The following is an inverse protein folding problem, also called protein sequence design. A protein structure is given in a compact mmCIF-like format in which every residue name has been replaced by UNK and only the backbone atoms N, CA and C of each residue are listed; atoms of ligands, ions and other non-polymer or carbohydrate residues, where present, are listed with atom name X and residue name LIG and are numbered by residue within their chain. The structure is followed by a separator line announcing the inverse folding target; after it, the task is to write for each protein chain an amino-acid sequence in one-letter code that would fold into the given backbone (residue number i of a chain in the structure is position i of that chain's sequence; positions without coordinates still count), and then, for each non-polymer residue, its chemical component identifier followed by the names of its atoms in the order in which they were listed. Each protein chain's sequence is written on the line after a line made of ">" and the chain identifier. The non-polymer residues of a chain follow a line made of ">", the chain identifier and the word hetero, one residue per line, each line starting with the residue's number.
data_IF_441834465370
#
_entry.id   IF_441834465370
#
_cell.length_a   1.000
_cell.length_b   1.000
_cell.length_c   1.000
_cell.angle_alpha   90.00
_cell.angle_beta   90.00
_cell.angle_gamma   90.00
#
_symmetry.space_group_name_H-M   'P 1'
#
loop_
_entity.id
_entity.type
_entity.pdbx_description
1 polymer ?
#
# COMPACT_ATOMS: atom_id res chain seq x y z
N UNK A 1 3.42 24.38 -31.67
CA UNK A 1 2.61 24.61 -29.98
C UNK A 1 3.30 23.83 -29.12
N UNK A 2 4.30 24.45 -28.33
CA UNK A 2 4.73 23.91 -27.36
C UNK A 2 4.08 23.09 -26.42
N UNK A 3 4.39 21.87 -25.71
CA UNK A 3 3.57 21.53 -24.95
C UNK A 3 3.13 22.41 -23.62
N UNK A 4 2.26 22.18 -22.89
CA UNK A 4 2.38 22.90 -21.77
C UNK A 4 3.45 23.43 -20.50
N UNK A 5 3.77 23.80 -19.50
CA UNK A 5 4.91 23.45 -18.35
C UNK A 5 4.39 22.49 -17.52
N UNK A 6 4.71 20.77 -17.70
CA UNK A 6 4.71 19.48 -17.33
C UNK A 6 3.61 20.17 -15.61
N UNK A 7 2.37 20.20 -15.45
CA UNK A 7 1.60 20.93 -14.56
C UNK A 7 2.56 20.26 -12.95
N UNK A 8 3.66 20.79 -12.38
CA UNK A 8 3.86 20.69 -11.19
C UNK A 8 2.82 20.11 -10.03
N UNK A 9 2.81 18.58 -9.97
CA UNK A 9 1.93 17.86 -9.32
C UNK A 9 1.58 18.57 -7.88
N UNK A 10 0.98 19.50 -7.71
CA UNK A 10 1.05 20.17 -6.04
C UNK A 10 0.96 19.11 -4.83
N UNK A 11 2.03 18.89 -4.61
CA UNK A 11 2.31 17.99 -3.64
C UNK A 11 1.92 18.25 -2.00
N UNK A 12 1.51 19.33 -2.10
CA UNK A 12 0.58 19.22 -0.72
C UNK A 12 -0.18 18.63 0.42
N UNK A 13 -0.53 17.71 0.67
CA UNK A 13 -0.92 16.87 1.51
C UNK A 13 -1.89 17.66 2.87
N UNK A 14 -1.43 18.57 2.81
CA UNK A 14 -1.99 19.68 3.93
C UNK A 14 -3.88 19.60 4.03
N UNK A 15 -4.64 20.12 2.77
CA UNK A 15 -6.14 19.97 2.67
C UNK A 15 -6.81 18.40 3.07
N UNK A 16 -6.07 17.29 2.42
CA UNK A 16 -6.39 16.24 2.71
C UNK A 16 -6.46 15.29 3.83
N UNK A 17 -5.19 16.06 4.68
CA UNK A 17 -4.84 15.46 6.10
C UNK A 17 -6.04 16.45 7.23
N UNK A 18 -6.45 17.52 6.93
CA UNK A 18 -7.30 18.55 7.61
C UNK A 18 -8.78 17.58 7.20
N UNK A 19 -9.30 17.64 6.14
CA UNK A 19 -10.39 17.13 5.89
C UNK A 19 -10.66 15.18 6.43
N UNK A 20 -9.44 14.76 6.68
CA UNK A 20 -9.53 13.64 7.16
C UNK A 20 -9.53 13.42 8.41
N UNK A 21 -8.71 14.61 9.11
CA UNK A 21 -8.80 14.24 10.78
C UNK A 21 -10.23 15.13 11.01
N UNK A 22 -10.97 15.77 10.31
CA UNK A 22 -12.34 16.57 10.50
C UNK A 22 -13.44 15.71 10.22
N UNK A 23 -13.00 14.96 9.51
CA UNK A 23 -14.04 13.87 9.36
C UNK A 23 -14.11 12.52 10.37
N UNK A 24 -12.90 12.11 10.40
CA UNK A 24 -12.47 11.19 11.34
C UNK A 24 -13.62 11.82 12.69
N UNK A 25 -13.18 12.83 13.38
CA UNK A 25 -13.66 13.48 14.66
C UNK A 25 -14.97 13.48 14.89
N UNK A 26 -15.70 13.97 13.64
CA UNK A 26 -16.91 14.14 13.53
C UNK A 26 -17.88 12.69 13.81
N UNK A 27 -17.14 11.42 12.74
CA UNK A 27 -17.47 10.17 13.03
C UNK A 27 -17.75 9.61 14.11
N UNK A 28 -16.29 9.68 14.98
CA UNK A 28 -16.22 9.06 16.16
C UNK A 28 -16.82 9.83 17.31
N UNK A 29 -17.21 10.76 17.08
CA UNK A 29 -18.13 11.70 18.02
C UNK A 29 -19.88 11.07 17.77
N UNK A 30 -19.95 10.48 16.58
CA UNK A 30 -21.16 9.95 15.89
C UNK A 30 -21.37 8.62 16.45
N UNK A 31 -20.40 7.53 16.16
CA UNK A 31 -20.61 6.20 16.35
C UNK A 31 -20.16 5.92 17.95
N UNK A 32 -19.63 6.69 18.97
CA UNK A 32 -19.45 6.40 20.21
C UNK A 32 -21.13 6.40 21.14
N UNK A 33 -21.88 6.84 20.15
CA UNK A 33 -23.32 7.12 21.17
C UNK A 33 -24.51 5.83 21.10
N UNK A 34 -23.66 4.99 19.71
CA UNK A 34 -24.90 4.01 19.09
C UNK A 34 -24.73 3.17 19.31
N UNK A 35 -23.31 2.35 20.59
CA UNK A 35 -23.21 1.50 21.36
C UNK A 35 -23.61 -0.17 20.42
N UNK A 36 -23.43 -0.08 19.17
CA UNK A 36 -23.35 -1.43 18.42
C UNK A 36 -21.69 -2.06 18.46
N UNK A 37 -21.69 -3.00 18.03
CA UNK A 37 -20.47 -3.73 17.50
C UNK A 37 -19.74 -3.10 16.72
N UNK A 38 -20.48 -2.53 15.43
CA UNK A 38 -19.83 -2.04 14.06
C UNK A 38 -19.49 -1.05 14.45
N UNK A 39 -20.48 0.11 15.54
CA UNK A 39 -20.57 1.74 15.91
C UNK A 39 -18.74 1.38 16.97
N UNK A 40 -18.64 0.87 17.59
CA UNK A 40 -17.23 0.37 18.24
C UNK A 40 -15.89 0.59 17.33
N UNK A 41 -16.13 -0.83 16.07
CA UNK A 41 -15.15 -0.93 15.45
C UNK A 41 -14.82 0.55 14.28
N UNK A 42 -16.38 1.30 13.99
CA UNK A 42 -16.23 2.61 13.35
C UNK A 42 -15.51 4.01 14.30
N UNK A 43 -15.54 4.05 15.41
CA UNK A 43 -14.89 4.47 16.52
C UNK A 43 -13.24 4.56 16.31
N UNK A 44 -13.13 2.85 16.68
CA UNK A 44 -11.66 2.77 16.28
C UNK A 44 -10.81 2.94 15.18
N UNK A 45 -11.51 2.63 13.88
CA UNK A 45 -11.04 2.92 13.23
C UNK A 45 -10.52 4.39 12.68
N UNK A 46 -11.35 5.27 12.32
CA UNK A 46 -11.67 6.60 12.70
C UNK A 46 -10.57 7.30 13.76
N UNK A 47 -10.42 6.60 15.16
CA UNK A 47 -9.64 6.78 15.83
C UNK A 47 -7.92 7.06 15.18
N UNK A 48 -7.98 5.78 14.71
CA UNK A 48 -6.52 5.22 13.98
C UNK A 48 -6.19 5.79 12.61
N UNK A 49 -7.27 6.52 11.55
CA UNK A 49 -6.91 7.52 10.87
C UNK A 49 -6.98 8.66 10.73
N UNK A 50 -7.27 9.16 12.01
CA UNK A 50 -6.83 10.58 12.64
C UNK A 50 -5.53 10.50 13.31
N UNK A 51 -5.27 9.78 13.89
CA UNK A 51 -3.84 9.12 14.31
C UNK A 51 -2.43 9.39 13.13
N UNK A 52 -3.08 8.10 12.31
CA UNK A 52 -2.38 8.73 11.06
C UNK A 52 -2.22 9.97 10.51
N UNK A 53 -2.84 10.84 9.99
CA UNK A 53 -3.18 12.00 10.15
C UNK A 53 -2.11 12.46 10.36
N UNK A 54 -2.21 12.68 12.11
CA UNK A 54 -1.20 13.34 12.59
C UNK A 54 0.43 13.16 12.67
N UNK A 55 0.73 11.73 12.95
CA UNK A 55 1.55 11.04 12.50
C UNK A 55 2.35 11.11 11.20
N UNK A 56 1.78 11.12 9.93
CA UNK A 56 2.19 11.29 8.68
C UNK A 56 2.53 13.07 8.05
N UNK A 57 1.96 13.95 8.85
CA UNK A 57 1.77 15.06 8.27
C UNK A 57 3.19 15.58 8.31
N UNK A 58 4.36 15.43 9.29
CA UNK A 58 5.64 15.94 9.45
C UNK A 58 6.19 15.24 7.97
N UNK A 59 6.16 14.06 7.77
CA UNK A 59 6.88 13.24 6.86
C UNK A 59 6.91 13.47 5.23
N UNK A 60 5.42 14.21 5.12
CA UNK A 60 5.32 14.23 4.19
C UNK A 60 5.32 15.54 3.66
N UNK A 61 5.04 16.39 4.63
CA UNK A 61 5.88 18.30 4.12
C UNK A 61 7.02 17.89 3.72
N UNK A 62 7.89 17.28 4.97
CA UNK A 62 9.23 17.48 4.72
C UNK A 62 9.93 16.92 3.25
N UNK A 63 9.12 15.79 2.75
CA UNK A 63 9.66 15.18 1.65
C UNK A 63 8.73 16.09 0.25
N UNK A 64 7.76 16.70 0.44
CA UNK A 64 7.06 17.47 -0.58
C UNK A 64 8.43 18.98 -0.85
N UNK A 65 9.06 19.78 0.05
CA UNK A 65 10.03 20.14 0.41
C UNK A 65 11.23 19.71 -0.48
N UNK A 66 11.66 18.58 -0.65
CA UNK A 66 12.81 18.23 -0.66
C UNK A 66 12.98 17.20 -2.40
N UNK A 67 11.96 16.39 -2.42
CA UNK A 67 11.93 15.63 -3.52
C UNK A 67 12.59 16.21 -4.92
N UNK A 68 12.14 17.52 -4.95
CA UNK A 68 12.35 18.33 -6.03
C UNK A 68 14.36 17.88 -6.61
N UNK A 69 15.21 17.85 -5.52
CA UNK A 69 16.09 17.87 -5.73
C UNK A 69 16.87 16.65 -5.89
N UNK A 70 15.74 15.37 -6.21
CA UNK A 70 16.36 14.25 -6.98
C UNK A 70 15.45 14.20 -8.25
N UNK A 71 15.02 14.91 -8.45
CA UNK A 71 14.33 15.04 -9.79
C UNK A 71 15.50 14.66 -10.87
N UNK A 72 15.44 14.11 -12.12
CA UNK A 72 16.84 14.20 -13.27
C UNK A 72 17.09 15.22 -13.34
N UNK A 73 16.32 16.54 -13.75
CA UNK A 73 16.04 17.94 -14.38
C UNK A 73 14.96 18.68 -13.50
N UNK A 74 14.68 20.06 -13.69
CA UNK A 74 13.26 20.50 -13.46
C UNK A 74 12.06 20.98 -14.83
N UNK A 75 12.51 20.47 -15.70
CA UNK A 75 11.80 19.74 -16.49
C UNK A 75 11.47 18.32 -16.60
N UNK A 76 11.98 17.50 -16.03
CA UNK A 76 11.70 15.59 -15.85
C UNK A 76 11.49 15.54 -14.24
N UNK A 77 10.15 16.08 -13.71
CA UNK A 77 10.09 15.26 -12.45
C UNK A 77 9.64 13.88 -12.14
N UNK A 78 10.75 13.50 -11.61
CA UNK A 78 10.01 11.71 -11.52
C UNK A 78 11.19 11.26 -10.29
N UNK A 79 11.35 10.54 -9.14
CA UNK A 79 11.62 9.97 -8.49
C UNK A 79 10.89 9.21 -7.83
N UNK A 80 11.83 8.25 -6.59
CA UNK A 80 11.23 7.38 -5.87
C UNK A 80 9.96 8.02 -4.55
N UNK A 81 10.73 9.30 -4.13
CA UNK A 81 9.92 10.31 -3.56
C UNK A 81 8.68 10.75 -3.57
N UNK A 82 8.81 11.22 -4.82
CA UNK A 82 7.76 11.50 -5.61
C UNK A 82 6.47 10.32 -5.54
N UNK A 83 7.02 9.40 -6.12
CA UNK A 83 5.99 8.26 -6.43
C UNK A 83 5.82 7.46 -4.83
N UNK A 84 6.11 7.93 -3.66
CA UNK A 84 5.84 7.36 -2.46
C UNK A 84 5.60 8.83 -1.62
N UNK A 85 5.36 9.90 -2.13
CA UNK A 85 4.74 11.06 -1.67
C UNK A 85 3.42 11.39 -2.70
N UNK A 86 2.88 11.09 -3.69
CA UNK A 86 1.78 10.86 -4.70
C UNK A 86 1.12 9.22 -3.66
N UNK A 87 1.66 8.43 -3.66
CA UNK A 87 0.91 6.68 -3.24
C UNK A 87 0.45 7.76 -1.75
N UNK A 88 1.17 8.21 -1.27
CA UNK A 88 0.65 8.14 0.57
C UNK A 88 -0.93 9.05 -0.01
N UNK A 89 -1.04 10.41 -0.70
CA UNK A 89 -2.11 11.38 -1.30
C UNK A 89 -3.12 10.87 -1.70
N UNK A 90 -2.38 9.86 -2.42
CA UNK A 90 -4.10 8.94 -3.01
C UNK A 90 -4.58 8.32 -1.79
N UNK A 91 -4.10 7.91 -1.30
CA UNK A 91 -4.27 6.57 -0.04
C UNK A 91 -5.41 7.61 0.70
N UNK A 92 -4.75 8.64 1.18
CA UNK A 92 -5.41 10.05 2.11
C UNK A 92 -6.89 9.90 1.26
N UNK A 93 -7.02 10.50 -0.02
CA UNK A 93 -7.48 11.03 -0.55
C UNK A 93 -9.07 10.13 -1.13
N UNK A 94 -8.44 8.29 -1.03
CA UNK A 94 -9.64 7.85 -1.11
C UNK A 94 -10.36 7.34 0.31
N UNK A 95 -9.42 7.83 1.55
CA UNK A 95 -9.89 7.59 2.72
C UNK A 95 -10.88 8.09 3.10
N UNK A 96 -10.72 9.60 2.36
CA UNK A 96 -11.00 11.03 3.04
C UNK A 96 -12.90 10.53 2.16
N UNK A 97 -13.13 9.89 0.84
CA UNK A 97 -13.60 10.08 -0.15
C UNK A 97 -14.52 9.01 0.46
N UNK A 98 -14.08 7.78 1.72
CA UNK A 98 -15.16 6.40 2.48
C UNK A 98 -15.51 7.26 3.55
N UNK A 99 -14.60 7.98 4.08
CA UNK A 99 -15.40 9.06 5.39
C UNK A 99 -16.22 9.86 5.05
N UNK A 100 -16.25 10.84 4.50
CA UNK A 100 -17.53 11.33 3.61
C UNK A 100 -18.74 10.30 3.37
N UNK A 101 -18.20 9.28 2.92
CA UNK A 101 -19.83 8.70 2.21
C UNK A 101 -20.08 7.97 3.69
N UNK A 102 -19.76 7.38 4.39
CA UNK A 102 -20.17 6.98 5.87
C UNK A 102 -20.09 8.28 6.26
N UNK A 103 -20.12 9.75 6.43
CA UNK A 103 -21.01 10.34 7.59
C UNK A 103 -21.83 10.76 6.74
N UNK A 104 -22.20 10.74 5.58
CA UNK A 104 -23.83 10.92 4.50
C UNK A 104 -24.72 9.64 5.16
N UNK A 105 -24.21 8.68 5.00
CA UNK A 105 -24.97 7.60 5.10
C UNK A 105 -24.98 6.54 6.41
N UNK A 106 -24.43 6.92 7.40
CA UNK A 106 -24.27 6.95 8.76
C UNK A 106 -25.62 6.78 9.23
N UNK A 107 -26.94 6.91 9.07
CA UNK A 107 -28.15 6.95 9.56
C UNK A 107 -28.95 6.28 8.67
N UNK A 108 -28.61 5.70 7.48
CA UNK A 108 -29.39 5.00 6.55
C UNK A 108 -29.60 3.21 6.88
N UNK A 109 -30.93 2.90 6.83
CA UNK A 109 -31.11 1.75 7.32
C UNK A 109 -30.73 0.64 6.36
N UNK A 110 -30.02 1.10 4.77
CA UNK A 110 -29.75 0.13 3.53
C UNK A 110 -28.36 0.37 4.19
N UNK A 111 -27.46 1.09 5.27
CA UNK A 111 -25.84 1.17 5.17
C UNK A 111 -25.50 -0.52 5.58
N UNK A 112 -24.55 -0.60 4.88
CA UNK A 112 -23.46 -1.77 5.33
C UNK A 112 -22.50 -1.72 5.86
N UNK A 113 -22.67 -1.34 7.09
CA UNK A 113 -22.02 -1.08 8.02
C UNK A 113 -20.57 -1.92 8.29
N UNK A 114 -20.90 -3.53 8.35
CA UNK A 114 -20.08 -4.36 8.13
C UNK A 114 -18.54 -3.89 6.94
N UNK A 115 -19.53 -3.68 6.11
CA UNK A 115 -18.36 -3.39 4.45
C UNK A 115 -17.87 -2.17 4.47
N UNK A 116 -18.25 -0.75 5.00
CA UNK A 116 -17.76 0.29 5.42
C UNK A 116 -17.04 0.29 6.20
N UNK A 117 -16.98 -0.68 7.34
CA UNK A 117 -15.87 -0.56 8.68
C UNK A 117 -14.56 -1.36 8.41
N UNK A 118 -14.59 -2.19 7.67
CA UNK A 118 -13.64 -2.45 7.06
C UNK A 118 -12.65 -2.55 5.63
N UNK A 119 -13.32 -1.47 5.25
CA UNK A 119 -12.69 -0.52 4.22
C UNK A 119 -12.29 0.25 4.90
N UNK A 120 -12.45 1.20 5.91
CA UNK A 120 -11.63 1.96 6.90
C UNK A 120 -10.95 1.28 7.43
N UNK A 121 -10.98 0.26 8.03
CA UNK A 121 -9.63 -0.51 8.81
C UNK A 121 -8.49 -0.70 7.78
N UNK A 122 -9.04 -1.46 6.31
CA UNK A 122 -8.17 -1.38 5.73
C UNK A 122 -7.12 -0.26 4.83
N UNK A 123 -7.90 0.78 4.53
CA UNK A 123 -6.86 1.64 4.59
C UNK A 123 -6.62 2.50 6.07
N UNK A 124 -6.71 1.95 7.00
CA UNK A 124 -6.24 2.32 8.18
C UNK A 124 -4.70 1.16 8.41
N UNK A 125 -4.78 0.46 7.82
CA UNK A 125 -3.63 -0.50 7.59
C UNK A 125 -3.00 0.01 6.56
N UNK A 126 -3.31 0.37 5.45
CA UNK A 126 -2.39 0.74 4.46
C UNK A 126 -1.87 2.02 4.39
N UNK A 127 -1.94 3.19 5.39
CA UNK A 127 -1.58 4.04 5.80
C UNK A 127 -0.35 4.54 7.18
N UNK A 128 -0.28 2.93 7.62
CA UNK A 128 0.17 2.73 8.94
C UNK A 128 1.61 2.14 8.17
N UNK A 129 1.50 1.40 6.83
CA UNK A 129 2.53 0.77 5.75
C UNK A 129 2.79 1.99 5.39
N UNK A 130 2.13 2.77 5.04
CA UNK A 130 2.96 4.40 4.15
C UNK A 130 3.75 4.69 4.99
N UNK A 131 3.06 5.35 6.30
CA UNK A 131 4.23 5.42 7.55
C UNK A 131 5.56 4.91 7.48
N UNK A 132 5.05 3.76 7.77
CA UNK A 132 7.00 2.81 7.95
C UNK A 132 7.92 2.98 6.69
N UNK A 133 7.31 2.72 5.72
CA UNK A 133 7.81 3.46 3.94
C UNK A 133 8.45 4.76 4.36
N UNK A 134 7.62 5.70 4.67
CA UNK A 134 7.95 7.20 4.78
C UNK A 134 9.16 6.92 5.60
N UNK A 135 8.97 6.69 7.06
CA UNK A 135 10.15 6.35 8.29
C UNK A 135 11.57 5.76 7.49
N UNK A 136 11.72 4.90 6.66
CA UNK A 136 12.30 4.11 5.60
C UNK A 136 13.18 5.09 5.34
N UNK A 137 12.41 5.60 3.93
CA UNK A 137 12.70 6.58 3.44
C UNK A 137 13.64 8.04 3.98
N UNK A 138 12.91 8.41 5.32
CA UNK A 138 13.74 9.25 5.90
C UNK A 138 15.11 8.81 6.39
N UNK A 139 15.16 7.52 7.25
CA UNK A 139 16.67 6.68 7.56
C UNK A 139 17.85 6.74 6.38
N UNK A 140 17.25 6.07 4.98
CA UNK A 140 18.00 6.20 4.14
C UNK A 140 18.47 7.45 3.23
N UNK A 141 17.56 8.35 3.69
CA UNK A 141 18.05 10.10 3.16
C UNK A 141 19.33 10.47 4.07
N UNK A 142 18.83 10.31 5.53
CA UNK A 142 19.77 10.74 6.65
C UNK A 142 21.15 9.85 6.00
N UNK A 143 21.15 8.88 6.00
CA UNK A 143 22.68 7.89 5.80
C UNK A 143 22.99 8.27 4.57
N UNK A 144 22.42 8.97 3.54
CA UNK A 144 22.92 8.97 1.40
C UNK A 144 23.55 9.91 2.15
N UNK A 145 25.00 9.73 0.98
CA UNK A 145 26.01 11.15 0.71
C UNK A 145 25.34 11.94 -0.27
N UNK A 146 25.29 13.11 -0.04
CA UNK A 146 25.24 14.11 -1.40
C UNK A 146 25.42 13.59 -2.08
N UNK A 147 25.14 13.73 -4.18
CA UNK A 147 25.95 13.59 -5.04
C UNK A 147 26.10 11.78 -5.09
N UNK A 148 26.09 11.08 -4.14
CA UNK A 148 26.08 9.50 -4.53
C UNK A 148 24.74 8.86 -5.13
N UNK A 149 25.00 7.66 -6.04
CA UNK A 149 23.51 7.18 -6.41
C UNK A 149 23.56 5.59 -5.76
N UNK A 150 24.37 5.59 -4.77
CA UNK A 150 24.89 3.88 -4.65
C UNK A 150 25.45 4.09 -3.37
N UNK A 151 25.29 3.47 -2.24
CA UNK A 151 26.09 3.60 -0.67
C UNK A 151 27.67 3.05 -1.09
N UNK A 152 28.61 4.26 -0.84
CA UNK A 152 30.22 3.45 -0.95
C UNK A 152 30.73 1.94 -0.48
N UNK A 153 31.59 1.57 -1.16
CA UNK A 153 31.56 0.01 -0.62
C UNK A 153 32.57 -0.23 0.28
N UNK A 154 33.12 1.03 0.76
CA UNK A 154 34.42 1.09 1.90
C UNK A 154 33.36 1.35 3.45
N UNK A 155 31.98 1.83 2.91
CA UNK A 155 31.30 2.33 4.28
C UNK A 155 30.61 0.62 5.03
N UNK A 156 30.81 -0.06 4.12
CA UNK A 156 30.36 -1.49 4.52
C UNK A 156 31.31 -2.31 5.69
N UNK A 157 32.39 -1.59 5.35
CA UNK A 157 33.51 -2.16 6.11
C UNK A 157 33.56 -1.46 7.31
N UNK A 158 33.97 -0.40 7.25
CA UNK A 158 33.62 0.75 8.19
C UNK A 158 32.92 1.31 9.28
N UNK A 159 31.42 0.54 9.19
CA UNK A 159 30.32 0.34 9.96
C UNK A 159 30.80 -1.08 11.11
N UNK A 160 31.95 -1.58 11.68
CA UNK A 160 32.25 -2.48 12.20
C UNK A 160 31.12 -2.39 13.28
N UNK A 161 30.33 -1.29 13.88
CA UNK A 161 29.37 -1.47 15.04
C UNK A 161 27.75 -1.69 14.28
N UNK A 162 27.70 -0.95 12.71
CA UNK A 162 26.11 -0.44 12.07
C UNK A 162 25.97 -1.06 11.30
N UNK A 163 24.83 -1.88 11.00
CA UNK A 163 24.20 -1.91 10.03
C UNK A 163 23.93 -1.63 8.24
N UNK A 164 24.72 -2.17 7.33
CA UNK A 164 25.12 -0.88 6.55
C UNK A 164 23.38 -0.65 5.20
N UNK A 165 23.40 0.14 4.72
CA UNK A 165 22.33 1.09 3.85
C UNK A 165 21.57 -0.30 3.03
N UNK A 166 21.99 -1.31 2.46
CA UNK A 166 21.39 -2.40 1.78
C UNK A 166 21.10 -3.35 3.25
N UNK A 167 21.48 -3.73 4.28
CA UNK A 167 20.78 -4.47 5.15
C UNK A 167 19.44 -4.28 5.79
N UNK A 168 19.63 -2.64 6.43
CA UNK A 168 18.73 -1.72 7.30
C UNK A 168 17.65 -1.94 6.06
N UNK A 169 17.48 -1.90 4.72
CA UNK A 169 16.59 -1.91 3.96
C UNK A 169 16.15 -3.43 3.86
N UNK A 170 16.58 -4.22 3.57
CA UNK A 170 16.29 -5.76 4.02
C UNK A 170 15.65 -6.32 5.08
N UNK A 171 16.28 -5.27 5.93
CA UNK A 171 15.41 -5.96 7.47
C UNK A 171 14.47 -5.23 7.60
N UNK A 172 14.75 -3.93 7.68
CA UNK A 172 13.23 -3.26 7.45
C UNK A 172 12.22 -3.31 6.51
N UNK A 173 12.30 -3.93 5.25
CA UNK A 173 10.96 -4.61 4.46
C UNK A 173 10.89 -5.75 5.21
N UNK A 174 11.35 -6.87 5.50
CA UNK A 174 11.04 -7.65 5.82
C UNK A 174 9.90 -7.67 7.10
N UNK A 175 9.94 -6.90 7.83
CA UNK A 175 8.73 -6.58 9.17
C UNK A 175 7.85 -5.67 8.65
N UNK A 176 7.88 -5.19 7.16
CA UNK A 176 6.75 -4.64 6.86
C UNK A 176 5.04 -5.61 6.47
N UNK A 177 4.10 -5.06 6.69
CA UNK A 177 3.17 -6.05 6.70
C UNK A 177 2.16 -5.87 4.99
N UNK A 178 3.30 -6.13 3.54
CA UNK A 178 2.75 -5.42 2.45
C UNK A 178 1.11 -5.99 2.36
N UNK A 179 0.67 -6.84 2.79
CA UNK A 179 -0.88 -7.45 2.64
C UNK A 179 -2.13 -7.19 2.04
N UNK A 180 -2.00 -5.23 3.30
CA UNK A 180 -2.75 -4.05 3.36
C UNK A 180 -2.63 -3.95 1.63
N UNK A 181 -2.09 -4.14 1.09
CA UNK A 181 -1.69 -3.25 -0.40
C UNK A 181 -2.65 -4.19 -1.39
N UNK A 182 -2.50 -5.87 -1.10
CA UNK A 182 -2.97 -6.42 -1.75
C UNK A 182 -4.45 -7.03 -1.65
N UNK A 183 -5.20 -6.60 -0.41
CA UNK A 183 -7.45 -6.71 -0.14
C UNK A 183 -7.52 -6.02 -0.74
N UNK A 184 -8.25 -4.78 0.05
CA UNK A 184 -8.98 -4.10 -0.48
C UNK A 184 -8.19 -2.64 -1.14
N UNK A 185 -7.17 -2.28 -0.46
CA UNK A 185 -6.40 -1.12 -1.52
C UNK A 185 -6.09 -1.90 -2.29
N UNK A 186 -6.07 -2.50 -3.38
CA UNK A 186 -5.25 -3.17 -4.35
C UNK A 186 -5.43 -2.12 -5.44
N UNK A 187 -4.42 -1.26 -5.97
CA UNK A 187 -4.20 -0.71 -7.00
C UNK A 187 -4.62 0.64 -6.54
N UNK A 188 -4.92 1.31 -5.13
CA UNK A 188 -5.73 2.51 -5.25
C UNK A 188 -4.96 3.70 -5.51
N UNK A 189 -3.60 3.47 -6.40
CA UNK A 189 -2.65 4.77 -6.32
C UNK A 189 -3.05 4.83 -8.27
N UNK A 190 -3.62 3.56 -8.57
CA UNK A 190 -3.16 3.68 -10.32
C UNK A 190 -5.05 4.11 -10.74
N UNK A 191 -4.82 4.63 -12.08
CA UNK A 191 -6.31 4.63 -12.51
C UNK A 191 -7.14 3.46 -12.59
N UNK A 192 -8.04 4.01 -12.03
CA UNK A 192 -9.34 2.49 -12.19
C UNK A 192 -9.33 1.61 -13.34
N UNK A 193 -8.97 2.31 -14.06
CA UNK A 193 -9.23 0.96 -15.97
C UNK A 193 -8.04 -0.12 -15.24
N UNK A 194 -6.88 -0.18 -14.69
CA UNK A 194 -5.75 -0.82 -14.79
C UNK A 194 -6.42 -2.03 -13.19
N UNK A 195 -6.96 -1.60 -12.12
CA UNK A 195 -7.29 -2.34 -11.41
C UNK A 195 -7.79 -3.91 -11.17
N UNK A 196 -8.71 -4.06 -12.28
CA UNK A 196 -9.11 -5.57 -13.37
C UNK A 196 -8.32 -6.24 -13.45
N UNK A 197 -7.06 -5.83 -14.46
CA UNK A 197 -5.77 -6.53 -14.61
C UNK A 197 -5.09 -6.75 -13.26
N UNK A 198 -5.17 -5.83 -12.66
CA UNK A 198 -4.08 -5.84 -11.15
C UNK A 198 -4.65 -6.90 -10.58
N UNK A 199 -6.17 -6.72 -10.59
CA UNK A 199 -6.88 -8.06 -9.50
C UNK A 199 -6.75 -9.64 -10.03
N UNK A 200 -6.72 -9.53 -11.58
CA UNK A 200 -6.42 -10.87 -11.87
C UNK A 200 -5.07 -11.50 -11.93
N UNK A 201 -4.04 -10.70 -12.30
CA UNK A 201 -2.71 -11.05 -11.84
C UNK A 201 -2.57 -11.62 -10.00
N UNK A 202 -3.18 -10.62 -9.24
CA UNK A 202 -3.36 -11.10 -7.58
C UNK A 202 -3.89 -12.13 -7.22
N UNK A 203 -5.46 -12.44 -8.17
CA UNK A 203 -5.92 -13.68 -7.95
C UNK A 203 -5.24 -14.76 -8.34
N UNK A 204 -4.58 -14.77 -9.08
CA UNK A 204 -3.66 -15.91 -10.04
C UNK A 204 -2.73 -16.05 -9.30
N UNK A 205 -2.11 -14.92 -8.72
CA UNK A 205 -0.58 -15.27 -8.32
C UNK A 205 -0.62 -16.11 -6.59
N UNK A 206 -1.82 -15.91 -6.09
CA UNK A 206 -2.60 -16.19 -5.06
C UNK A 206 -2.93 -17.83 -4.92
N UNK A 207 -4.00 -18.09 -5.95
CA UNK A 207 -4.57 -19.38 -6.50
C UNK A 207 -3.35 -20.00 -6.82
N UNK A 208 -2.35 -19.50 -7.94
CA UNK A 208 -1.50 -20.14 -8.44
C UNK A 208 -0.11 -20.85 -6.87
N UNK A 209 -0.13 -20.34 -5.98
CA UNK A 209 0.94 -19.78 -4.70
C UNK A 209 0.34 -21.37 -3.91
N UNK A 210 -1.35 -21.59 -3.67
CA UNK A 210 -1.91 -22.15 -3.06
C UNK A 210 -1.34 -23.90 -4.09
N UNK A 211 -1.52 -24.24 -5.03
CA UNK A 211 -1.36 -24.95 -5.91
C UNK A 211 0.17 -25.48 -5.89
N UNK A 212 0.95 -24.66 -5.98
CA UNK A 212 2.65 -24.81 -5.70
C UNK A 212 3.52 -25.42 -4.63
N UNK A 213 2.24 -25.30 -3.89
CA UNK A 213 2.70 -25.78 -1.82
C UNK A 213 2.09 -27.01 -1.86
N UNK A 214 1.07 -27.31 -2.73
CA UNK A 214 0.54 -28.79 -2.42
C UNK A 214 0.99 -29.48 -3.66
N UNK A 215 1.75 -29.03 -4.58
CA UNK A 215 3.13 -30.10 -5.31
C UNK A 215 4.41 -30.58 -5.30
N UNK A 216 4.45 -29.28 -4.62
CA UNK A 216 5.84 -29.75 -3.61
C UNK A 216 6.36 -30.83 -2.43
N UNK A 217 4.76 -31.10 -1.54
CA UNK A 217 4.30 -31.71 -0.85
C UNK A 217 3.52 -33.20 -1.34
N UNK A 218 4.28 -33.41 -2.58
CA UNK A 218 4.26 -34.69 -3.40
C UNK A 218 3.17 -35.32 -3.19
N UNK A 219 1.46 -34.10 -3.12
CA UNK A 219 0.17 -34.52 -3.13
C UNK A 219 -0.10 -34.66 -4.75
N UNK A 220 -0.02 -35.91 -5.66
CA UNK A 220 -0.20 -35.63 -6.94
C UNK A 220 -1.71 -34.93 -7.40
N UNK A 221 -1.85 -34.70 -8.87
CA UNK A 221 -2.73 -34.18 -9.81
C UNK A 221 -3.66 -32.93 -8.75
N UNK A 222 -2.84 -31.53 -9.64
CA UNK A 222 -4.50 -30.74 -10.59
C UNK A 222 -2.95 -30.24 -11.42
N UNK A 223 -2.63 -30.13 -12.01
CA UNK A 223 -2.14 -29.30 -13.66
C UNK A 223 -3.87 -28.89 -14.09
N UNK A 224 -4.36 -27.57 -13.82
CA UNK A 224 -5.71 -27.37 -14.18
C UNK A 224 -6.37 -26.28 -13.60
N UNK A 225 -5.89 -26.12 -12.12
CA UNK A 225 -7.24 -25.16 -11.07
C UNK A 225 -6.07 -23.50 -11.14
N UNK A 226 -5.76 -22.48 -12.38
CA UNK A 226 -5.09 -21.34 -12.36
C UNK A 226 -6.51 -20.54 -12.02
N UNK A 227 -7.70 -21.05 -11.94
CA UNK A 227 -8.58 -19.94 -11.91
C UNK A 227 -9.67 -20.63 -10.81
N UNK A 228 -9.52 -21.65 -9.88
CA UNK A 228 -10.61 -21.97 -9.04
C UNK A 228 -10.79 -21.70 -7.55
N UNK A 229 -10.01 -20.92 -7.17
CA UNK A 229 -10.21 -20.10 -5.94
C UNK A 229 -10.60 -18.98 -5.94
N UNK A 230 -11.93 -19.33 -6.31
CA UNK A 230 -13.27 -18.08 -6.22
C UNK A 230 -13.03 -17.55 -5.01
N UNK A 231 -13.03 -18.11 -3.55
CA UNK A 231 -12.39 -17.62 -2.41
C UNK A 231 -11.44 -15.85 -2.72
N UNK A 232 -10.64 -16.12 -3.20
CA UNK A 232 -9.83 -14.79 -3.25
C UNK A 232 -10.21 -13.72 -3.85
N UNK A 233 -11.25 -14.43 -5.08
CA UNK A 233 -11.88 -12.71 -5.46
C UNK A 233 -12.93 -12.37 -4.87
N UNK A 234 -13.65 -13.26 -3.96
CA UNK A 234 -14.74 -13.11 -2.81
C UNK A 234 -14.38 -12.55 -1.41
N UNK A 235 -13.27 -12.89 -1.18
CA UNK A 235 -12.49 -12.54 0.03
C UNK A 235 -11.05 -11.49 -0.11
N UNK A 236 -10.96 -10.31 -0.23
CA UNK A 236 -9.88 -9.19 0.06
C UNK A 236 -8.84 -9.51 0.73
N UNK A 237 -8.97 -9.76 2.22
CA UNK A 237 -8.55 -10.06 3.13
C UNK A 237 -7.60 -11.36 3.23
N UNK A 238 -8.29 -12.59 2.73
CA UNK A 238 -7.89 -13.50 2.52
C UNK A 238 -6.81 -13.30 1.43
N UNK A 239 -7.26 -12.87 0.16
CA UNK A 239 -6.09 -12.54 -1.06
C UNK A 239 -4.94 -11.89 -0.27
N UNK A 240 -5.25 -10.77 0.17
CA UNK A 240 -4.21 -9.80 0.44
C UNK A 240 -3.28 -10.97 1.60
N UNK A 241 -3.51 -11.09 3.00
CA UNK A 241 -2.77 -12.22 3.69
C UNK A 241 -1.79 -13.32 2.71
N UNK A 242 -2.51 -13.74 1.86
CA UNK A 242 -1.49 -15.03 1.19
C UNK A 242 -0.88 -14.05 0.33
N UNK A 243 -1.46 -13.13 -0.32
CA UNK A 243 0.15 -12.72 -1.32
C UNK A 243 1.23 -12.20 -0.32
N UNK A 244 0.64 -11.33 0.67
CA UNK A 244 2.20 -11.05 1.32
C UNK A 244 3.06 -12.64 2.02
N UNK A 245 2.08 -13.42 2.41
CA UNK A 245 2.96 -14.94 2.71
C UNK A 245 3.31 -15.54 1.78
N UNK A 246 2.99 -15.40 0.14
CA UNK A 246 3.33 -15.87 -1.02
C UNK A 246 4.95 -15.00 -1.06
N UNK A 247 5.03 -13.84 -1.18
CA UNK A 247 6.16 -12.80 -1.21
C UNK A 247 7.32 -12.89 -0.38
N UNK A 248 6.76 -13.00 0.85
CA UNK A 248 8.38 -13.44 2.07
C UNK A 248 9.05 -14.70 1.91
N UNK A 249 7.90 -16.04 1.13
CA UNK A 249 8.49 -17.01 1.70
C UNK A 249 8.55 -17.57 0.56
N UNK A 250 8.91 -17.50 -0.94
CA UNK A 250 8.99 -18.47 -2.11
C UNK A 250 9.81 -17.80 -2.75
N UNK A 251 10.42 -18.90 -3.35
CA UNK A 251 11.63 -18.84 -3.81
C UNK A 251 11.93 -18.46 -5.43
N UNK A 252 12.51 -17.88 -6.42
CA UNK A 252 12.68 -17.31 -7.36
C UNK A 252 12.16 -18.89 -8.77
N UNK A 253 12.79 -19.63 -7.96
CA UNK A 253 11.43 -20.98 -8.92
C UNK A 253 10.06 -20.47 -9.34
N UNK A 254 9.63 -20.37 -8.25
CA UNK A 254 8.05 -20.00 -7.98
C UNK A 254 7.74 -18.83 -8.86
N UNK A 255 8.54 -17.85 -8.91
CA UNK A 255 8.06 -17.10 -9.92
C UNK A 255 8.42 -17.36 -10.82
N UNK A 256 9.67 -18.11 -11.45
CA UNK A 256 9.41 -18.48 -13.08
C UNK A 256 8.58 -18.98 -13.40
N UNK A 257 8.04 -19.88 -12.64
CA UNK A 257 7.42 -21.30 -12.93
C UNK A 257 5.64 -20.40 -13.06
N UNK A 258 5.61 -18.99 -12.69
CA UNK A 258 4.23 -18.41 -12.89
C UNK A 258 4.46 -17.41 -13.89
N UNK A 259 5.27 -16.97 -14.16
CA UNK A 259 5.27 -16.08 -14.99
C UNK A 259 5.37 -17.05 -16.47
N UNK A 260 6.12 -18.09 -16.60
CA UNK A 260 6.54 -19.09 -17.97
C UNK A 260 5.17 -19.46 -18.19
N UNK A 261 4.07 -19.93 -17.12
CA UNK A 261 2.59 -20.32 -17.47
C UNK A 261 1.81 -19.07 -18.01
N UNK A 262 1.76 -17.71 -17.72
CA UNK A 262 1.40 -17.01 -18.33
C UNK A 262 1.56 -16.55 -19.86
N UNK A 263 2.88 -16.79 -20.12
CA UNK A 263 3.45 -16.49 -21.29
C UNK A 263 2.74 -18.11 -22.78
N UNK A 264 2.77 -19.22 -21.66
CA UNK A 264 2.65 -20.51 -22.71
C UNK A 264 0.71 -20.25 -22.55
N UNK A 265 -0.09 -19.38 -22.16
CA UNK A 265 -1.98 -19.27 -21.67
C UNK A 265 -1.72 -17.69 -22.75
N UNK A 266 -1.20 -16.96 -22.77
CA UNK A 266 -1.80 -15.44 -23.21
C UNK A 266 -1.59 -15.76 -25.17
N UNK A 267 -0.96 -16.98 -25.44
CA UNK A 267 -0.26 -16.97 -26.64
C UNK A 267 -1.91 -18.35 -27.65
N UNK A 268 -2.39 -19.20 -26.96
CA UNK A 268 -3.76 -19.67 -27.07
C UNK A 268 -5.11 -19.54 -26.95
#
# INVERSE_FOLDING_TARGET
>A
PHPPPSATVNMDSAPLLRALTALADDNVSFFDRVGTDSARRFAAAFTVLREHCRRLAPALRHFARLCHRFDLDESTPGNGYRSLLQTARCCLAHAVHRSRYVAANRRSLFFRAGHNVAELEAYGAALAQLRALLCLAQRLLARSRPGCLFPGEEEEEEEEEGCGVSELVLREYSTMRNGCFYGRCLGFQFAPSIRPVLQTIAIGLVSFGESYKRHQRGLGAAAGSLFTSGKFALDPELRGAEFERLTQNLDVHFWKSFWNLTESQLLA
#
